data_IF_981048779310
#
_entry.id   IF_981048779310
#
_cell.length_a   1.000
_cell.length_b   1.000
_cell.length_c   1.000
_cell.angle_alpha   90.00
_cell.angle_beta   90.00
_cell.angle_gamma   90.00
#
_symmetry.space_group_name_H-M   'P 1'
#
loop_
_entity.id
_entity.type
_entity.pdbx_description
1 polymer ?
#
# COMPACT_ATOMS: atom_id res chain seq x y z
N UNK A 1 3.47 16.80 -20.16
CA UNK A 1 3.41 18.17 -19.59
C UNK A 1 3.80 19.13 -20.42
N UNK A 2 5.59 18.93 -21.18
CA UNK A 2 5.48 20.77 -22.52
C UNK A 2 5.19 20.09 -23.55
N UNK A 3 5.12 19.06 -24.31
CA UNK A 3 3.75 18.21 -25.25
C UNK A 3 2.73 18.29 -25.47
N UNK A 4 2.01 19.19 -24.60
CA UNK A 4 0.42 18.66 -24.23
C UNK A 4 -0.15 17.09 -24.41
N UNK A 5 0.77 16.42 -24.24
CA UNK A 5 0.19 15.04 -24.59
C UNK A 5 -0.56 14.63 -23.46
N UNK A 6 -1.49 13.57 -23.90
CA UNK A 6 -2.84 12.66 -22.79
C UNK A 6 -1.61 12.31 -22.20
N UNK A 7 -2.23 12.26 -19.99
CA UNK A 7 -1.20 11.83 -19.64
C UNK A 7 -1.51 10.16 -19.55
N UNK A 8 -2.22 10.10 -19.86
CA UNK A 8 -2.67 8.61 -19.85
C UNK A 8 -1.67 7.40 -20.59
N UNK A 9 -1.73 8.39 -22.20
CA UNK A 9 -0.70 7.48 -23.09
C UNK A 9 0.62 7.78 -22.66
N UNK A 10 0.88 8.65 -21.85
CA UNK A 10 2.17 9.53 -21.77
C UNK A 10 2.48 7.87 -20.34
N UNK A 11 1.58 7.72 -19.43
CA UNK A 11 2.03 7.05 -18.10
C UNK A 11 1.93 5.05 -19.05
N UNK A 12 1.26 4.67 -19.50
CA UNK A 12 1.38 3.49 -20.83
C UNK A 12 2.75 3.35 -20.93
N UNK A 13 3.01 4.37 -21.95
CA UNK A 13 4.51 4.72 -22.70
C UNK A 13 5.38 4.60 -21.79
N UNK A 14 5.42 5.13 -20.69
CA UNK A 14 6.52 4.90 -19.22
C UNK A 14 6.57 3.69 -18.93
N UNK A 15 5.97 2.90 -18.95
CA UNK A 15 5.53 1.77 -17.96
C UNK A 15 6.04 0.96 -19.05
N UNK A 16 5.81 0.97 -20.49
CA UNK A 16 6.08 -0.31 -21.39
C UNK A 16 7.95 0.10 -21.30
N UNK A 17 8.28 1.46 -21.66
CA UNK A 17 9.40 1.34 -22.12
C UNK A 17 10.24 1.34 -20.63
N UNK A 18 9.80 1.06 -19.48
CA UNK A 18 10.61 0.70 -18.00
C UNK A 18 10.77 -0.58 -17.94
N UNK A 19 9.76 -1.18 -18.38
CA UNK A 19 10.08 -2.76 -18.54
C UNK A 19 10.75 -3.26 -19.57
N UNK A 20 10.78 -2.52 -20.79
CA UNK A 20 11.70 -2.82 -21.59
C UNK A 20 13.54 -2.41 -21.27
N UNK A 21 13.51 -1.39 -20.62
CA UNK A 21 14.85 -0.84 -20.26
C UNK A 21 15.40 -1.80 -19.01
N UNK A 22 14.69 -1.75 -17.83
CA UNK A 22 15.33 -2.64 -16.92
C UNK A 22 15.49 -4.41 -16.98
N UNK A 23 14.65 -5.00 -18.15
CA UNK A 23 15.29 -5.69 -18.87
C UNK A 23 16.55 -5.99 -19.82
N UNK A 24 16.54 -4.77 -20.80
CA UNK A 24 18.07 -4.54 -21.42
C UNK A 24 18.93 -4.48 -20.32
N UNK A 25 18.87 -3.65 -19.24
CA UNK A 25 19.42 -3.38 -18.71
C UNK A 25 20.05 -4.28 -17.80
N UNK A 26 19.83 -5.25 -17.23
CA UNK A 26 19.54 -6.47 -16.46
C UNK A 26 20.23 -7.81 -17.41
N UNK A 27 19.88 -7.87 -18.46
CA UNK A 27 21.27 -8.42 -19.76
C UNK A 27 22.38 -7.98 -19.82
N UNK A 28 22.66 -6.87 -19.84
CA UNK A 28 23.88 -6.30 -20.08
C UNK A 28 24.55 -6.26 -18.80
N UNK A 29 24.16 -6.40 -17.45
CA UNK A 29 24.70 -6.33 -16.21
C UNK A 29 24.82 -7.80 -16.04
N UNK A 30 23.91 -8.71 -16.23
CA UNK A 30 24.42 -10.05 -15.56
C UNK A 30 24.22 -10.80 -16.59
N UNK A 31 24.33 -10.64 -17.56
CA UNK A 31 25.14 -11.13 -19.20
C UNK A 31 26.77 -11.98 -18.75
N UNK A 32 26.77 -13.16 -18.45
CA UNK A 32 28.19 -13.92 -18.63
C UNK A 32 29.01 -14.14 -17.00
N UNK A 33 27.89 -13.81 -16.05
CA UNK A 33 28.38 -14.88 -14.57
C UNK A 33 27.55 -15.96 -14.11
N UNK A 34 28.19 -16.80 -13.01
CA UNK A 34 27.40 -17.48 -12.56
C UNK A 34 26.14 -17.69 -12.12
N UNK A 35 25.45 -17.09 -12.47
CA UNK A 35 24.40 -16.34 -12.04
C UNK A 35 22.99 -16.75 -12.60
N UNK A 36 21.61 -17.16 -11.99
CA UNK A 36 20.83 -17.74 -12.29
C UNK A 36 20.35 -17.25 -13.99
N UNK A 37 20.72 -16.17 -14.75
CA UNK A 37 20.12 -15.91 -16.33
C UNK A 37 19.84 -14.38 -16.30
N UNK A 38 19.90 -13.52 -17.01
CA UNK A 38 19.82 -12.55 -17.25
C UNK A 38 18.33 -11.68 -16.62
N UNK A 39 17.56 -12.67 -16.23
CA UNK A 39 16.52 -12.20 -15.60
C UNK A 39 16.38 -11.87 -14.19
N UNK A 40 17.51 -11.97 -14.02
CA UNK A 40 18.10 -12.42 -11.76
C UNK A 40 19.03 -12.07 -11.79
N UNK A 41 19.15 -10.78 -10.97
CA UNK A 41 20.37 -10.30 -10.02
C UNK A 41 21.10 -11.25 -9.16
N UNK A 42 22.37 -11.81 -8.61
CA UNK A 42 22.98 -11.81 -7.51
C UNK A 42 22.12 -11.81 -6.09
N UNK A 43 22.06 -12.51 -5.68
CA UNK A 43 21.73 -11.72 -4.17
C UNK A 43 22.11 -11.33 -3.35
N UNK A 44 21.39 -10.14 -2.86
CA UNK A 44 21.76 -9.21 -2.20
C UNK A 44 21.31 -9.20 -0.82
N UNK A 45 23.06 -9.27 0.00
CA UNK A 45 22.91 -9.99 1.38
C UNK A 45 21.57 -9.59 2.11
N UNK A 46 20.93 -9.82 2.77
CA UNK A 46 20.01 -9.80 3.77
C UNK A 46 19.81 -8.76 4.44
N UNK A 47 19.11 -7.36 4.40
CA UNK A 47 19.38 -6.58 5.52
C UNK A 47 18.96 -6.66 6.65
N UNK A 48 19.62 -6.39 7.67
CA UNK A 48 19.53 -7.06 9.11
C UNK A 48 17.95 -6.23 9.50
N UNK A 49 16.53 -7.08 9.80
CA UNK A 49 15.35 -7.08 10.24
C UNK A 49 15.90 -6.27 11.60
N UNK A 50 15.39 -4.91 11.97
CA UNK A 50 15.61 -4.83 13.73
C UNK A 50 14.17 -4.67 14.38
N UNK A 51 13.73 -5.02 15.17
CA UNK A 51 12.94 -4.58 16.01
C UNK A 51 12.79 -2.98 16.36
N UNK A 52 11.64 -3.01 16.81
CA UNK A 52 11.38 -1.13 17.48
C UNK A 52 11.97 -1.15 18.74
N UNK A 53 13.17 -0.05 18.91
CA UNK A 53 13.78 -0.40 20.15
C UNK A 53 12.78 -0.30 21.53
N UNK A 54 13.23 -0.71 22.41
CA UNK A 54 12.31 -0.88 23.64
C UNK A 54 11.47 -1.97 23.91
N UNK A 55 10.51 -1.79 22.49
CA UNK A 55 9.42 -2.91 22.33
C UNK A 55 9.70 -4.39 21.70
N UNK A 56 10.16 -4.55 20.86
CA UNK A 56 10.72 -5.53 20.07
C UNK A 56 12.18 -6.02 20.21
N UNK A 57 12.95 -5.49 20.93
CA UNK A 57 14.47 -5.86 20.81
C UNK A 57 15.38 -5.23 19.70
N UNK A 58 16.26 -5.80 19.60
CA UNK A 58 17.38 -5.22 18.43
C UNK A 58 18.45 -4.54 18.51
N UNK A 59 19.13 -4.93 17.66
CA UNK A 59 20.88 -3.92 18.10
C UNK A 59 20.61 -3.20 16.96
N UNK A 60 21.19 -1.60 17.67
CA UNK A 60 21.09 -0.15 17.27
C UNK A 60 22.44 -0.06 17.30
N UNK A 61 23.37 0.20 16.34
CA UNK A 61 24.27 0.95 16.33
C UNK A 61 25.48 0.39 17.67
N UNK A 62 25.29 -1.30 18.32
CA UNK A 62 26.14 -1.46 18.88
C UNK A 62 25.24 -1.44 20.28
N UNK A 63 24.44 -1.15 20.62
CA UNK A 63 23.25 -1.10 21.41
C UNK A 63 22.83 -2.49 21.48
N UNK A 64 22.59 -3.27 22.45
CA UNK A 64 21.01 -4.04 22.66
C UNK A 64 19.92 -3.20 23.06
N UNK A 65 18.84 -2.94 22.34
CA UNK A 65 17.95 -2.56 23.08
C UNK A 65 16.88 -3.74 23.96
N UNK A 66 16.35 -3.87 24.80
CA UNK A 66 15.52 -4.74 25.58
C UNK A 66 13.92 -4.80 24.98
N UNK A 67 13.76 -5.89 24.71
CA UNK A 67 12.81 -6.81 24.18
C UNK A 67 11.94 -7.00 25.40
N UNK A 68 10.20 -6.15 26.07
CA UNK A 68 9.24 -6.08 26.66
C UNK A 68 8.21 -6.88 26.30
N UNK A 69 7.87 -6.62 24.26
CA UNK A 69 6.70 -7.14 24.30
C UNK A 69 6.81 -9.09 23.98
N UNK A 70 8.19 -9.90 23.79
CA UNK A 70 8.11 -11.21 23.62
C UNK A 70 7.94 -11.57 25.24
N UNK A 71 8.26 -11.34 26.18
CA UNK A 71 8.32 -12.15 27.24
C UNK A 71 6.74 -11.85 27.77
N UNK A 72 5.76 -10.65 27.29
CA UNK A 72 4.92 -10.70 27.63
C UNK A 72 3.57 -11.27 26.25
N UNK A 73 4.29 -11.47 25.35
CA UNK A 73 3.06 -12.02 24.69
C UNK A 73 3.80 -14.39 24.63
N UNK A 74 4.26 -14.72 25.18
CA UNK A 74 4.67 -15.74 25.53
C UNK A 74 4.35 -16.14 26.56
N UNK A 75 3.72 -15.36 27.63
CA UNK A 75 3.01 -15.66 29.04
C UNK A 75 1.43 -16.24 28.90
N UNK A 76 1.15 -15.91 27.91
CA UNK A 76 -0.55 -16.94 26.91
C UNK A 76 -1.20 -16.32 28.15
N UNK A 77 -1.33 -15.07 28.76
CA UNK A 77 -2.11 -14.00 29.95
C UNK A 77 -3.51 -13.82 28.63
N UNK A 78 -4.52 -13.92 29.45
CA UNK A 78 -5.79 -13.80 28.02
C UNK A 78 -5.89 -12.70 28.07
N UNK A 79 -6.21 -12.04 26.70
CA UNK A 79 -6.33 -10.72 25.99
C UNK A 79 -4.89 -10.17 25.77
N UNK A 80 -4.22 -9.88 27.37
CA UNK A 80 -3.02 -9.24 27.26
C UNK A 80 -1.98 -9.84 26.16
N UNK A 81 -1.97 -10.72 26.43
CA UNK A 81 -0.94 -11.85 25.05
C UNK A 81 -1.02 -11.63 24.38
N UNK A 82 -2.55 -11.56 23.67
CA UNK A 82 -3.00 -11.24 22.33
C UNK A 82 -2.69 -10.13 21.73
N UNK A 83 -3.03 -8.94 22.90
CA UNK A 83 -2.34 -7.50 22.17
C UNK A 83 -0.88 -7.22 22.23
N UNK A 84 -0.43 -7.90 23.00
CA UNK A 84 1.47 -7.94 22.62
C UNK A 84 1.48 -8.42 21.44
N UNK A 85 1.30 -9.37 21.58
CA UNK A 85 0.90 -10.05 20.10
C UNK A 85 1.36 -9.83 18.58
N UNK A 86 0.41 -8.74 18.26
CA UNK A 86 -0.08 -8.19 17.87
C UNK A 86 0.90 -6.86 17.65
N UNK A 87 1.22 -6.30 18.75
CA UNK A 87 1.95 -5.57 18.22
C UNK A 87 3.47 -5.78 18.06
N UNK A 88 3.66 -6.58 18.88
CA UNK A 88 4.89 -7.63 18.58
C UNK A 88 4.83 -7.51 16.57
N UNK A 89 3.70 -8.10 16.38
CA UNK A 89 3.72 -8.28 14.71
C UNK A 89 3.93 -7.04 13.94
N UNK A 90 3.35 -5.99 14.46
CA UNK A 90 3.81 -4.29 13.76
C UNK A 90 5.55 -4.23 13.84
N UNK A 91 5.57 -4.31 14.89
CA UNK A 91 7.26 -3.90 16.18
C UNK A 91 8.59 -5.02 15.71
N UNK A 92 8.28 -6.39 15.29
CA UNK A 92 9.21 -7.01 15.48
C UNK A 92 10.37 -7.28 14.56
N UNK A 93 10.07 -7.22 13.32
CA UNK A 93 10.81 -7.49 11.90
C UNK A 93 10.48 -6.20 11.26
N UNK A 94 10.97 -4.93 11.73
CA UNK A 94 11.05 -3.47 10.73
C UNK A 94 12.09 -3.40 9.91
N UNK A 95 12.35 -3.51 8.33
CA UNK A 95 13.48 -3.52 8.02
C UNK A 95 13.35 -1.82 8.42
N UNK A 96 14.83 -1.13 8.18
CA UNK A 96 15.43 0.45 7.84
C UNK A 96 14.55 0.75 6.90
N UNK A 97 13.88 0.14 5.13
CA UNK A 97 13.27 0.76 4.55
C UNK A 97 12.08 0.88 5.01
N UNK A 98 11.39 0.33 5.60
CA UNK A 98 9.82 0.08 6.46
C UNK A 98 9.77 1.38 7.03
N UNK A 99 10.66 1.97 8.24
CA UNK A 99 10.87 2.30 8.92
C UNK A 99 11.20 3.98 8.14
N UNK A 100 12.07 4.31 6.89
CA UNK A 100 11.95 5.19 5.90
C UNK A 100 10.43 5.58 5.56
N UNK A 101 9.66 4.23 4.83
CA UNK A 101 8.50 4.45 4.65
C UNK A 101 7.29 5.31 5.27
N UNK A 102 7.48 4.64 6.53
CA UNK A 102 6.91 5.52 7.51
C UNK A 102 7.05 6.75 7.86
N UNK A 103 8.19 6.91 7.96
CA UNK A 103 8.51 8.22 7.90
C UNK A 103 8.01 9.71 6.91
N UNK A 104 8.08 8.73 5.81
CA UNK A 104 7.80 9.88 4.39
C UNK A 104 6.62 10.08 4.40
N UNK A 105 5.17 9.52 5.66
CA UNK A 105 3.89 10.16 5.48
C UNK A 105 3.88 10.88 6.33
N UNK A 106 4.31 11.44 7.35
CA UNK A 106 4.19 12.66 8.51
C UNK A 106 5.04 13.31 7.19
N UNK A 107 6.26 13.21 7.19
CA UNK A 107 7.02 14.19 6.14
C UNK A 107 6.54 14.91 4.82
N UNK A 108 5.53 14.18 4.31
CA UNK A 108 4.72 14.34 3.13
C UNK A 108 3.51 15.30 3.42
N UNK A 109 2.93 15.01 4.92
CA UNK A 109 1.87 15.77 4.82
C UNK A 109 2.23 17.01 5.53
N UNK A 110 3.55 17.12 6.09
CA UNK A 110 3.84 18.66 6.61
C UNK A 110 4.53 19.19 5.24
N UNK A 111 5.00 18.66 4.36
CA UNK A 111 5.35 19.68 3.31
C UNK A 111 4.06 20.19 2.34
N UNK A 112 3.08 19.00 1.98
CA UNK A 112 2.16 19.54 1.42
C UNK A 112 0.90 20.74 1.67
N UNK A 113 0.87 20.63 3.11
CA UNK A 113 0.09 21.37 4.05
C UNK A 113 0.55 22.18 4.99
N UNK A 114 1.99 22.66 5.17
CA UNK A 114 2.77 23.30 6.12
C UNK A 114 3.95 24.35 5.31
N UNK A 115 4.35 23.89 3.80
CA UNK A 115 4.88 25.11 3.79
C UNK A 115 4.47 25.22 2.38
N UNK A 116 4.77 26.13 1.70
CA UNK A 116 4.75 27.21 0.68
C UNK A 116 4.69 26.36 -0.88
N UNK A 117 5.66 25.99 -0.99
CA UNK A 117 5.66 24.66 -1.53
C UNK A 117 4.74 23.67 -2.02
N UNK A 118 4.24 22.93 -0.65
CA UNK A 118 2.83 22.37 -1.14
C UNK A 118 1.89 23.17 -1.10
N UNK A 119 1.70 24.23 -1.23
CA UNK A 119 0.01 25.10 -1.09
C UNK A 119 0.52 25.38 -2.83
N UNK A 120 1.66 25.63 -3.12
CA UNK A 120 1.64 25.79 -4.95
C UNK A 120 1.34 24.78 -5.49
N UNK A 121 2.22 23.48 -5.05
CA UNK A 121 1.49 22.32 -5.71
C UNK A 121 0.41 21.69 -5.78
N UNK A 122 -0.66 22.04 -4.88
CA UNK A 122 -1.59 21.45 -4.68
C UNK A 122 -2.75 22.99 -5.53
N UNK A 123 -2.53 24.03 -5.29
CA UNK A 123 -3.11 24.74 -6.42
C UNK A 123 -3.27 24.73 -7.78
N UNK A 124 -1.58 24.64 -8.08
CA UNK A 124 -1.33 24.34 -9.99
C UNK A 124 -2.00 22.52 -9.92
N UNK A 125 -2.54 21.96 -9.13
CA UNK A 125 -3.70 20.47 -9.16
C UNK A 125 -4.75 20.92 -9.45
N UNK A 126 -5.03 21.70 -8.70
CA UNK A 126 -6.75 21.98 -8.50
C UNK A 126 -6.99 22.69 -9.50
N UNK A 127 -6.21 24.54 -9.60
CA UNK A 127 -6.55 25.33 -10.47
C UNK A 127 -5.37 26.13 -11.46
N UNK A 128 -5.20 25.03 -12.07
CA UNK A 128 -3.34 25.68 -12.53
C UNK A 128 -3.66 27.04 -13.15
N UNK A 129 -4.65 27.25 -14.02
CA UNK A 129 -4.78 28.60 -14.92
C UNK A 129 -5.06 29.72 -13.59
N UNK A 130 -5.56 29.52 -12.45
CA UNK A 130 -5.77 30.77 -11.84
C UNK A 130 -4.42 30.65 -10.41
N UNK A 131 -3.77 29.79 -10.55
CA UNK A 131 -2.33 29.77 -9.88
C UNK A 131 -1.09 30.36 -10.75
N UNK A 132 -1.33 30.37 -11.89
CA UNK A 132 -0.50 30.86 -12.70
C UNK A 132 -0.61 32.30 -12.75
N UNK A 133 -1.77 32.88 -12.83
CA UNK A 133 -2.43 34.68 -12.70
C UNK A 133 -2.03 34.84 -11.41
N UNK A 134 -1.33 34.11 -9.98
CA UNK A 134 -0.89 34.91 -9.21
C UNK A 134 0.38 34.62 -8.63
N UNK A 135 0.92 34.02 -9.90
CA UNK A 135 2.53 34.01 -10.41
C UNK A 135 3.34 33.26 -10.07
N UNK A 136 2.20 31.86 -9.81
CA UNK A 136 3.04 30.44 -9.65
C UNK A 136 3.39 29.63 -11.02
N UNK A 137 4.64 29.16 -10.99
CA UNK A 137 5.21 28.50 -12.73
C UNK A 137 4.94 26.91 -11.89
N UNK A 138 3.55 27.35 -13.01
CA UNK A 138 2.56 25.59 -12.87
C UNK A 138 3.74 24.75 -13.59
N UNK A 139 4.47 24.60 -14.57
CA UNK A 139 5.04 23.61 -15.34
C UNK A 139 6.16 23.16 -14.38
N UNK A 140 6.55 23.96 -13.43
CA UNK A 140 7.75 23.67 -12.44
C UNK A 140 7.01 22.56 -11.64
N UNK A 141 5.81 23.29 -11.17
CA UNK A 141 5.22 22.23 -9.91
C UNK A 141 4.82 20.79 -10.72
N UNK A 142 4.44 20.93 -11.38
CA UNK A 142 3.80 19.70 -12.64
C UNK A 142 5.24 18.92 -12.35
N UNK A 143 6.15 19.34 -12.65
CA UNK A 143 7.66 18.75 -13.19
C UNK A 143 7.95 18.50 -11.78
N UNK A 144 8.32 18.93 -10.91
CA UNK A 144 8.75 18.57 -9.15
C UNK A 144 7.52 17.62 -9.00
N UNK A 145 6.14 17.68 -8.88
CA UNK A 145 5.40 16.73 -8.56
C UNK A 145 5.94 15.50 -9.28
N UNK A 146 6.26 15.32 -10.87
CA UNK A 146 6.22 14.28 -11.16
C UNK A 146 7.79 13.62 -11.22
N UNK A 147 8.95 14.34 -10.84
CA UNK A 147 9.75 13.66 -9.99
C UNK A 147 9.78 13.16 -8.95
N UNK A 148 9.21 13.60 -7.80
CA UNK A 148 9.16 13.29 -6.46
C UNK A 148 8.43 12.08 -6.56
N UNK A 149 7.16 11.89 -7.37
CA UNK A 149 6.46 10.41 -7.42
C UNK A 149 7.13 9.77 -8.38
N UNK A 150 8.14 9.46 -9.15
CA UNK A 150 8.87 8.68 -9.64
C UNK A 150 10.23 8.07 -8.81
N UNK A 151 10.61 9.35 -7.90
CA UNK A 151 11.23 8.85 -6.80
C UNK A 151 11.19 8.15 -5.90
N UNK A 152 9.81 8.28 -5.27
CA UNK A 152 9.19 7.34 -4.30
C UNK A 152 8.60 6.11 -4.87
N UNK A 153 8.62 5.91 -6.09
CA UNK A 153 8.08 5.02 -6.58
C UNK A 153 9.57 4.03 -7.13
N UNK A 154 10.67 4.77 -7.24
CA UNK A 154 11.69 3.88 -7.27
C UNK A 154 12.28 3.04 -5.77
N UNK A 155 12.01 3.83 -4.77
CA UNK A 155 11.90 2.95 -3.36
C UNK A 155 11.10 2.31 -3.31
N UNK A 156 9.81 2.10 -3.44
CA UNK A 156 9.04 1.26 -3.72
C UNK A 156 9.10 -0.07 -4.38
N UNK A 157 9.97 0.45 -5.57
CA UNK A 157 10.67 -0.99 -6.39
C UNK A 157 12.05 -1.71 -5.94
N UNK A 158 12.70 -0.58 -5.08
CA UNK A 158 14.22 -0.87 -4.33
C UNK A 158 13.98 -1.91 -2.93
N UNK A 159 12.60 -1.51 -2.47
CA UNK A 159 11.91 -2.31 -1.39
C UNK A 159 11.79 -3.52 -1.77
N UNK A 160 10.68 -3.85 -3.29
CA UNK A 160 10.57 -5.35 -3.81
C UNK A 160 12.02 -6.08 -3.56
N UNK A 161 12.91 -5.16 -4.50
CA UNK A 161 14.29 -6.24 -4.69
C UNK A 161 15.20 -6.14 -3.62
N UNK A 162 15.52 -5.31 -2.86
CA UNK A 162 16.38 -5.47 -1.86
C UNK A 162 15.87 -6.29 -0.70
N UNK A 163 14.34 -5.92 0.01
CA UNK A 163 13.94 -6.28 1.66
C UNK A 163 12.81 -7.69 1.17
N UNK A 164 12.22 -7.73 0.34
CA UNK A 164 11.03 -8.14 -0.07
C UNK A 164 11.40 -9.77 -0.77
N UNK A 165 12.54 -9.39 -1.95
CA UNK A 165 12.89 -11.18 -2.35
C UNK A 165 14.86 -11.28 -2.66
N UNK A 166 15.23 -9.89 -1.59
CA UNK A 166 16.89 -10.32 -1.78
C UNK A 166 17.52 -10.29 -2.58
N UNK A 167 16.83 -10.08 -3.66
CA UNK A 167 17.07 -9.97 -5.64
C UNK A 167 16.39 -9.45 -6.21
N UNK A 168 17.02 -9.36 -7.55
CA UNK A 168 15.75 -8.20 -8.58
C UNK A 168 15.31 -9.74 -9.38
N UNK A 169 14.35 -9.81 -9.60
CA UNK A 169 13.64 -10.62 -10.30
C UNK A 169 12.50 -9.66 -11.99
N UNK A 170 13.01 -10.55 -12.92
CA UNK A 170 12.00 -10.26 -13.83
C UNK A 170 10.68 -10.19 -13.81
N UNK A 171 9.61 -8.78 -13.85
CA UNK A 171 8.37 -8.88 -13.25
C UNK A 171 8.00 -8.88 -12.18
N UNK A 172 8.78 -8.63 -11.26
CA UNK A 172 8.83 -8.57 -9.54
C UNK A 172 7.53 -7.82 -9.48
N UNK A 173 7.84 -6.40 -10.17
CA UNK A 173 6.21 -5.35 -9.14
C UNK A 173 5.00 -6.05 -9.75
N UNK A 174 4.65 -7.21 -10.70
CA UNK A 174 3.54 -8.31 -10.77
C UNK A 174 2.29 -7.36 -10.39
N UNK A 175 2.00 -5.76 -10.72
CA UNK A 175 0.66 -5.34 -10.96
C UNK A 175 0.81 -4.54 -9.53
N UNK A 176 1.58 -4.40 -8.46
CA UNK A 176 1.71 -3.82 -7.49
C UNK A 176 1.13 -2.33 -7.29
N UNK A 177 2.09 -2.06 -8.38
CA UNK A 177 1.51 0.15 -9.19
C UNK A 177 -0.01 -0.14 -9.03
N UNK A 178 -0.86 -1.23 -9.67
CA UNK A 178 -2.11 -0.67 -9.42
C UNK A 178 -2.74 -0.95 -8.26
N UNK A 179 -2.43 -1.58 -7.17
CA UNK A 179 -2.44 -1.57 -5.90
C UNK A 179 -2.15 -0.86 -4.89
N UNK A 180 -1.48 0.30 -5.30
CA UNK A 180 -1.04 1.59 -4.99
C UNK A 180 -2.05 3.11 -5.52
N UNK A 181 -2.80 2.75 -6.58
CA UNK A 181 -3.29 3.40 -7.10
C UNK A 181 -4.70 3.46 -6.29
N UNK A 182 -5.02 1.75 -6.11
CA UNK A 182 -6.39 1.86 -5.63
C UNK A 182 -6.42 2.19 -3.81
N UNK A 183 -4.93 2.31 -3.19
CA UNK A 183 -4.47 2.65 -2.02
C UNK A 183 -4.49 4.74 -2.14
N UNK A 184 -3.97 5.03 -3.33
CA UNK A 184 -4.53 6.48 -3.25
C UNK A 184 -5.48 7.10 -3.62
N UNK A 185 -6.81 5.66 -4.30
CA UNK A 185 -8.34 6.28 -4.38
C UNK A 185 -8.45 6.10 -2.89
N UNK A 186 -8.68 5.09 -2.25
CA UNK A 186 -9.14 4.55 -0.90
C UNK A 186 -8.70 5.74 -0.12
N UNK A 187 -7.11 6.12 0.04
CA UNK A 187 -6.91 7.42 0.85
C UNK A 187 -7.52 8.79 0.88
N UNK A 188 -8.51 8.75 -0.57
CA UNK A 188 -8.84 10.35 -0.65
C UNK A 188 -7.78 11.22 -1.22
N UNK A 189 -6.86 10.85 -1.66
CA UNK A 189 -5.42 12.07 -2.22
C UNK A 189 -5.10 12.37 -1.00
N UNK A 190 -4.85 12.04 0.03
CA UNK A 190 -4.35 12.22 1.47
C UNK A 190 -3.52 11.14 2.47
N UNK A 191 -2.35 11.80 2.72
CA UNK A 191 -1.15 10.92 3.07
C UNK A 191 -1.50 9.78 3.99
N UNK A 192 -2.63 10.35 5.20
CA UNK A 192 -2.73 9.91 6.03
C UNK A 192 -3.47 8.70 5.71
N UNK A 193 -4.58 8.44 4.69
CA UNK A 193 -5.25 7.73 4.14
C UNK A 193 -4.93 6.88 3.40
N UNK A 194 -4.23 7.23 2.57
CA UNK A 194 -3.07 6.53 1.72
C UNK A 194 -1.65 5.35 2.68
N UNK A 195 -1.71 5.41 4.10
CA UNK A 195 -1.13 4.90 4.68
C UNK A 195 -2.14 3.57 5.06
N UNK A 196 -3.65 4.26 5.46
CA UNK A 196 -4.65 3.33 6.08
C UNK A 196 -4.90 2.32 4.74
N UNK A 197 -4.56 2.63 3.44
CA UNK A 197 -5.14 1.88 2.02
C UNK A 197 -4.06 1.00 1.52
N UNK A 198 -3.09 1.49 2.17
CA UNK A 198 -1.35 0.69 1.84
C UNK A 198 -1.20 -0.65 3.14
N UNK A 199 -1.83 -0.24 4.17
CA UNK A 199 -1.84 -0.95 4.57
C UNK A 199 -2.49 -2.26 5.23
N UNK A 200 -3.91 -1.55 4.48
CA UNK A 200 -5.23 -2.75 4.25
C UNK A 200 -4.49 -3.68 3.27
N UNK A 201 -4.16 -3.48 2.54
CA UNK A 201 -3.46 -3.94 0.72
C UNK A 201 -2.66 -4.80 1.45
N UNK A 202 -1.15 -4.32 1.96
CA UNK A 202 -0.25 -4.64 2.24
C UNK A 202 -0.76 -6.22 3.80
N UNK A 203 -2.00 -5.96 4.48
CA UNK A 203 -2.35 -6.98 5.35
C UNK A 203 -2.81 -8.46 4.43
N UNK A 204 -3.59 -7.28 3.30
CA UNK A 204 -4.27 -8.25 2.61
C UNK A 204 -3.34 -9.62 1.56
N UNK A 205 -2.26 -8.54 1.14
CA UNK A 205 -1.31 -9.37 0.24
C UNK A 205 -0.54 -10.37 1.65
N UNK A 206 -0.23 -9.90 3.07
CA UNK A 206 0.50 -10.91 3.60
C UNK A 206 -0.26 -12.24 3.81
N UNK A 207 -1.72 -11.86 3.72
CA UNK A 207 -2.30 -13.12 3.87
C UNK A 207 -2.29 -14.29 3.09
N UNK A 208 -1.99 -13.90 2.10
CA UNK A 208 -2.22 -15.09 0.81
C UNK A 208 -0.53 -15.70 1.08
N UNK A 209 0.45 -15.60 1.86
CA UNK A 209 1.20 -15.96 2.16
C UNK A 209 1.38 -17.25 3.01
N UNK A 210 0.45 -16.25 4.15
CA UNK A 210 -0.06 -17.52 5.04
C UNK A 210 -0.94 -18.62 4.86
N UNK A 211 -0.99 -19.74 6.22
CA UNK A 211 -1.84 -21.05 5.80
C UNK A 211 -3.12 -20.58 5.70
N UNK A 212 -3.68 -21.33 5.23
CA UNK A 212 -5.20 -21.46 4.42
C UNK A 212 -6.01 -21.43 5.83
N UNK A 213 -5.33 -21.79 7.15
CA UNK A 213 -6.18 -21.84 8.71
C UNK A 213 -6.38 -20.06 9.00
N UNK A 214 -5.39 -19.25 8.63
CA UNK A 214 -5.47 -18.20 9.20
C UNK A 214 -6.39 -17.08 8.18
N UNK A 215 -6.87 -17.43 6.88
CA UNK A 215 -7.81 -16.95 6.19
C UNK A 215 -8.51 -17.33 6.61
N UNK A 216 -9.05 -18.71 7.00
CA UNK A 216 -10.52 -19.52 7.41
C UNK A 216 -11.04 -18.55 8.58
N UNK A 217 -10.40 -18.44 9.78
CA UNK A 217 -10.09 -17.54 10.90
C UNK A 217 -11.08 -16.76 10.52
N UNK A 218 -10.42 -15.34 9.22
CA UNK A 218 -10.59 -14.10 9.64
C UNK A 218 -12.05 -14.40 8.42
N UNK A 219 -12.81 -15.52 8.21
CA UNK A 219 -14.18 -15.56 7.53
C UNK A 219 -14.95 -15.65 9.20
N UNK A 220 -14.77 -15.73 10.20
CA UNK A 220 -15.35 -15.86 11.18
C UNK A 220 -15.47 -14.44 12.35
N UNK A 221 -14.25 -13.72 11.32
CA UNK A 221 -14.41 -12.23 12.17
C UNK A 221 -15.21 -11.27 10.85
N UNK A 222 -15.52 -11.85 10.00
CA UNK A 222 -16.02 -11.02 8.97
C UNK A 222 -17.74 -11.53 9.05
N UNK A 223 -18.24 -12.67 9.64
CA UNK A 223 -19.36 -13.01 10.10
C UNK A 223 -19.60 -12.25 11.35
N UNK A 224 -18.85 -12.14 12.36
CA UNK A 224 -18.83 -10.96 13.45
C UNK A 224 -19.01 -10.03 13.15
N UNK A 225 -18.99 -9.41 12.28
CA UNK A 225 -18.80 -7.83 12.01
C UNK A 225 -20.49 -7.32 11.01
N UNK A 226 -20.36 -8.86 10.21
CA UNK A 226 -21.82 -8.53 9.65
C UNK A 226 -22.83 -8.90 10.51
N UNK A 227 -22.82 -9.94 11.61
CA UNK A 227 -23.85 -9.76 13.04
C UNK A 227 -23.71 -8.15 13.84
N UNK A 228 -22.92 -7.38 13.92
CA UNK A 228 -22.88 -6.24 14.55
C UNK A 228 -23.59 -5.46 13.63
N UNK A 229 -23.63 -5.75 12.40
CA UNK A 229 -23.99 -4.69 11.45
C UNK A 229 -25.48 -5.09 11.46
N UNK A 230 -26.90 -6.30 11.42
CA UNK A 230 -27.63 -6.94 11.73
C UNK A 230 -28.29 -6.03 12.80
N UNK A 231 -27.26 -6.39 14.42
CA UNK A 231 -28.05 -5.72 15.72
C UNK A 231 -28.11 -4.24 15.33
N UNK A 232 -27.10 -3.70 14.58
CA UNK A 232 -27.13 -1.95 14.78
C UNK A 232 -28.03 -1.74 13.74
N UNK A 233 -28.36 -2.22 12.53
CA UNK A 233 -29.41 -2.09 11.59
C UNK A 233 -30.79 -2.64 11.98
N UNK A 234 -30.95 -2.93 12.69
CA UNK A 234 -32.44 -3.64 13.32
C UNK A 234 -32.43 -2.41 14.31
N UNK A 235 -31.54 -1.92 15.34
CA UNK A 235 -31.88 -0.58 16.18
C UNK A 235 -32.14 0.11 15.65
N UNK A 236 -32.01 0.64 14.40
CA UNK A 236 -31.99 1.88 13.44
C UNK A 236 -33.14 1.81 12.42
N UNK A 237 -34.28 0.70 12.97
CA UNK A 237 -35.02 0.39 12.10
C UNK A 237 -34.96 0.44 9.86
N UNK A 238 -34.11 -0.07 10.21
CA UNK A 238 -33.41 -0.59 8.45
C UNK A 238 -33.56 -1.82 8.22
N UNK A 239 -34.62 -2.37 8.22
CA UNK A 239 -34.83 -3.58 8.12
C UNK A 239 -34.24 -4.15 6.73
N UNK A 240 -34.29 -3.76 5.77
CA UNK A 240 -33.78 -4.10 4.49
C UNK A 240 -32.40 -4.05 4.65
N UNK A 241 -31.58 -2.99 5.12
CA UNK A 241 -30.31 -3.34 5.14
C UNK A 241 -29.91 -4.51 6.29
N UNK A 242 -30.13 -5.05 7.16
CA UNK A 242 -30.37 -5.74 8.09
C UNK A 242 -30.91 -7.18 7.75
N UNK A 243 -31.75 -7.25 6.44
CA UNK A 243 -32.15 -8.85 6.08
C UNK A 243 -30.67 -9.17 5.05
N UNK A 244 -29.92 -8.01 4.54
CA UNK A 244 -29.03 -8.25 3.75
C UNK A 244 -27.96 -8.51 4.56
N UNK A 245 -27.60 -7.88 5.47
CA UNK A 245 -26.42 -7.94 6.45
C UNK A 245 -26.59 -9.38 7.03
N UNK A 246 -28.24 -9.95 7.17
CA UNK A 246 -27.92 -11.06 7.93
C UNK A 246 -27.72 -12.44 6.95
N UNK A 247 -28.38 -12.72 5.56
CA UNK A 247 -28.11 -13.05 4.85
C UNK A 247 -26.61 -13.49 4.67
N UNK A 248 -25.93 -12.61 4.44
CA UNK A 248 -24.50 -12.94 4.02
C UNK A 248 -23.88 -13.22 5.23
N UNK A 249 -24.48 -12.69 6.54
CA UNK A 249 -23.79 -13.28 7.50
C UNK A 249 -24.06 -15.05 7.59
N UNK A 250 -25.15 -15.35 7.73
CA UNK A 250 -25.59 -16.75 7.50
C UNK A 250 -24.71 -17.40 7.00
N UNK A 251 -24.84 -17.05 5.09
CA UNK A 251 -23.86 -17.60 4.30
C UNK A 251 -22.35 -17.33 4.48
N UNK A 252 -21.42 -16.66 5.08
CA UNK A 252 -20.22 -16.51 5.48
C UNK A 252 -20.27 -17.91 6.98
N UNK A 253 -21.31 -17.68 7.80
CA UNK A 253 -20.64 -18.39 8.70
C UNK A 253 -21.07 -20.31 8.00
N UNK A 254 -22.29 -20.35 7.39
CA UNK A 254 -22.55 -21.96 6.67
C UNK A 254 -21.00 -22.35 6.00
N UNK A 255 -20.46 -21.36 5.16
CA UNK A 255 -19.56 -21.88 4.88
C UNK A 255 -18.11 -21.90 5.41
N UNK A 256 -18.01 -20.84 6.42
CA UNK A 256 -17.14 -21.39 7.57
C UNK A 256 -17.06 -22.63 8.02
N UNK A 257 -18.07 -23.02 7.56
CA UNK A 257 -18.61 -24.76 8.91
C UNK A 257 -18.91 -26.01 7.69
N UNK A 258 -18.66 -25.60 6.01
CA UNK A 258 -18.67 -26.62 5.50
C UNK A 258 -17.60 -26.67 4.77
N UNK A 259 -16.41 -25.69 4.77
CA UNK A 259 -15.19 -26.28 4.45
C UNK A 259 -13.85 -25.89 5.09
N UNK A 260 -13.33 -26.64 5.76
CA UNK A 260 -12.06 -27.06 6.56
C UNK A 260 -10.80 -26.65 6.07
N UNK A 261 -10.75 -27.06 4.89
CA UNK A 261 -9.54 -25.88 4.02
C UNK A 261 -9.88 -25.40 2.94
N UNK A 262 -9.37 -23.96 2.98
CA UNK A 262 -9.35 -23.11 1.84
C UNK A 262 -8.76 -23.27 0.97
N UNK A 263 -9.16 -23.54 -0.86
CA UNK A 263 -8.77 -23.50 -1.72
C UNK A 263 -7.69 -22.65 -1.72
N UNK A 264 -6.64 -23.57 -2.32
CA UNK A 264 -4.66 -22.31 -2.64
C UNK A 264 -5.55 -21.10 -3.30
N UNK A 265 -6.37 -21.29 -4.30
CA UNK A 265 -7.07 -20.41 -5.28
C UNK A 265 -7.46 -19.42 -4.76
N UNK A 266 -8.55 -19.60 -3.53
CA UNK A 266 -9.04 -18.44 -3.19
C UNK A 266 -8.23 -17.62 -2.20
N UNK A 267 -7.12 -18.23 -1.38
CA UNK A 267 -5.89 -17.72 -0.69
C UNK A 267 -5.49 -16.84 -1.48
N UNK A 268 -4.98 -16.91 -2.81
CA UNK A 268 -4.12 -15.86 -3.50
C UNK A 268 -4.92 -15.14 -4.13
N UNK A 269 -6.25 -14.99 -3.88
CA UNK A 269 -7.40 -14.10 -4.77
C UNK A 269 -7.70 -12.60 -3.73
N UNK A 270 -7.29 -13.54 -2.23
CA UNK A 270 -7.90 -12.45 -1.51
C UNK A 270 -7.18 -10.72 -1.47
N UNK A 271 -5.94 -10.22 -1.96
CA UNK A 271 -5.63 -9.15 -2.43
C UNK A 271 -6.97 -8.58 -3.56
N UNK A 272 -7.24 -9.18 -4.44
CA UNK A 272 -7.64 -8.64 -5.65
C UNK A 272 -9.29 -8.08 -4.72
N UNK A 273 -10.08 -9.38 -4.57
CA UNK A 273 -11.34 -9.33 -3.46
C UNK A 273 -11.41 -8.44 -2.22
N UNK A 274 -10.18 -7.83 -1.59
CA UNK A 274 -10.47 -6.96 -1.07
C UNK A 274 -9.93 -5.70 -1.69
N UNK A 275 -8.98 -5.45 -2.86
CA UNK A 275 -9.61 -4.36 -3.87
C UNK A 275 -10.48 -3.92 -3.99
N UNK A 276 -11.06 -4.60 -4.50
CA UNK A 276 -12.93 -4.78 -5.35
C UNK A 276 -13.51 -4.23 -4.30
N UNK A 277 -13.58 -5.17 -3.11
CA UNK A 277 -14.38 -4.33 -1.66
C UNK A 277 -14.11 -3.03 -1.73
N UNK A 278 -13.01 -2.71 -1.61
CA UNK A 278 -12.42 -1.29 -1.13
C UNK A 278 -13.12 -0.23 -1.91
N UNK A 279 -12.66 -0.81 -3.55
CA UNK A 279 -12.66 0.62 -4.68
C UNK A 279 -14.50 0.43 -4.31
N UNK A 280 -15.32 -0.37 -4.78
CA UNK A 280 -16.75 -0.40 -4.49
C UNK A 280 -17.46 0.68 -3.33
N UNK A 281 -16.73 0.19 -2.22
CA UNK A 281 -16.93 1.21 -0.78
C UNK A 281 -16.64 2.54 -0.60
N UNK A 282 -15.54 2.90 -1.31
CA UNK A 282 -14.65 4.14 -1.40
C UNK A 282 -15.02 5.16 -2.73
N UNK A 283 -15.63 4.67 -3.00
CA UNK A 283 -16.20 5.37 -4.47
C UNK A 283 -16.67 6.29 -4.68
N UNK A 284 -17.92 6.38 -3.63
CA UNK A 284 -18.75 7.28 -3.23
C UNK A 284 -18.25 8.68 -2.99
N UNK A 285 -17.39 8.89 -2.52
CA UNK A 285 -16.88 10.57 -2.32
C UNK A 285 -15.28 10.98 -2.47
N UNK A 286 -14.98 10.51 -3.81
CA UNK A 286 -13.74 10.65 -4.34
C UNK A 286 -13.48 11.98 -4.37
N UNK A 287 -12.69 13.02 -4.11
CA UNK A 287 -12.12 14.81 -3.76
C UNK A 287 -10.72 14.41 -4.71
N UNK A 288 -10.74 14.37 -5.93
CA UNK A 288 -10.19 14.23 -7.02
C UNK A 288 -9.42 15.87 -7.07
N UNK A 289 -8.15 16.16 -7.63
CA UNK A 289 -7.79 17.14 -8.14
C UNK A 289 -8.79 17.59 -9.39
N UNK A 290 -8.74 18.59 -9.09
CA UNK A 290 -9.91 18.91 -10.41
C UNK A 290 -9.47 19.43 -11.99
N UNK A 291 -8.06 19.87 -11.31
CA UNK A 291 -7.18 19.22 -12.98
C UNK A 291 -6.29 18.11 -13.01
N UNK A 292 -6.84 17.43 -12.42
CA UNK A 292 -6.00 15.59 -13.08
C UNK A 292 -6.31 15.21 -14.09
N UNK A 293 -5.53 14.82 -14.80
CA UNK A 293 -5.76 14.13 -16.17
C UNK A 293 -5.98 15.33 -17.10
N UNK A 294 -5.90 16.56 -17.08
CA UNK A 294 -5.74 17.56 -17.62
C UNK A 294 -5.07 18.17 -18.29
N UNK A 295 -4.76 18.52 -19.49
CA UNK A 295 -3.05 18.63 -20.42
C UNK A 295 -3.33 19.95 -19.70
N UNK A 296 -2.25 20.87 -19.47
CA UNK A 296 -2.40 22.58 -19.18
C UNK A 296 -1.39 22.60 -20.28
N UNK A 297 -1.64 24.25 -20.43
CA UNK A 297 -1.71 24.98 -21.61
C UNK A 297 -1.32 26.26 -21.01
N UNK A 298 0.43 26.16 -20.60
CA UNK A 298 0.41 28.04 -20.67
C UNK A 298 -0.47 29.25 -21.29
N UNK A 299 -1.18 30.34 -20.84
CA UNK A 299 -2.25 31.43 -21.57
C UNK A 299 -3.47 30.88 -22.48
N UNK A 300 -3.52 29.44 -22.63
CA UNK A 300 -4.31 28.55 -23.35
C UNK A 300 -5.60 29.24 -22.38
N UNK A 301 -6.81 29.60 -23.50
CA UNK A 301 -8.23 29.40 -22.91
C UNK A 301 -8.71 28.27 -23.69
#
# INVERSE_FOLDING_TARGET
ISFGVDHVVSGVAINIIAAGLVRYLSTILYQGGSWPGPSQSPDVGAISNNGLPVLSGGTYFGWKSPDILTPIAEKHWFFISDIASILRGFTGDLSYVTAIAVAIVPISFFILWKTSFGLRLRSAGEAPIAAESLGVNVYLMKYSGVLISGGLAGLGGGFLAIVAANHYQENQVAGRGYIGLAALLFGNYRPGGILMGAGLFGFADALQLRDSEAIHALILLIVAILAYLVYRDIRKGKLISAAISGVMSAGFLWFYLAVDVLPGQLVTMTPYIATLLVLSLASQRLRMPAADGIPYRRGGL
#
